data_IF_668640411119
#
_entry.id   IF_668640411119
#
_cell.length_a   1.000
_cell.length_b   1.000
_cell.length_c   1.000
_cell.angle_alpha   90.00
_cell.angle_beta   90.00
_cell.angle_gamma   90.00
#
_symmetry.space_group_name_H-M   'P 1'
#
loop_
_entity.id
_entity.type
_entity.pdbx_description
1 polymer ?
#
# COMPACT_ATOMS: atom_id res chain seq x y z
N UNK A 1 9.14 17.09 11.09
CA UNK A 1 8.11 16.73 11.15
C UNK A 1 6.99 17.48 11.57
N UNK A 2 7.24 18.40 12.56
CA UNK A 2 5.95 19.15 12.80
C UNK A 2 5.09 19.94 11.97
N UNK A 3 5.53 20.53 10.93
CA UNK A 3 4.88 20.30 9.71
C UNK A 3 4.70 19.93 8.39
N UNK A 4 5.26 18.28 8.53
CA UNK A 4 5.65 17.75 7.37
C UNK A 4 3.47 17.02 7.13
N UNK A 5 2.26 17.32 7.53
CA UNK A 5 1.14 16.97 7.29
C UNK A 5 0.72 18.20 6.56
N UNK A 6 1.02 19.85 6.49
CA UNK A 6 0.36 20.62 5.59
C UNK A 6 1.01 20.99 4.18
N UNK A 7 2.11 19.57 3.78
CA UNK A 7 2.69 19.09 2.92
C UNK A 7 1.62 18.48 1.84
N UNK A 8 0.99 17.96 2.29
CA UNK A 8 -0.21 16.37 1.78
C UNK A 8 -1.39 16.85 1.30
N UNK A 9 -1.19 16.38 0.07
CA UNK A 9 -2.18 16.86 -0.84
C UNK A 9 -3.44 16.19 -0.70
N UNK A 10 -3.21 14.61 -0.49
CA UNK A 10 -4.57 13.99 0.70
C UNK A 10 -3.75 12.55 0.33
N UNK A 11 -4.56 11.50 0.64
CA UNK A 11 -4.56 10.14 0.78
C UNK A 11 -5.08 9.60 0.22
N UNK A 12 -4.80 8.24 -0.54
CA UNK A 12 -5.45 7.47 -1.57
C UNK A 12 -4.85 5.95 -0.78
N UNK A 13 -6.01 4.65 -0.94
CA UNK A 13 -5.76 3.62 -1.06
C UNK A 13 -4.73 3.13 -2.37
N UNK A 14 -3.72 2.45 -1.69
CA UNK A 14 -2.44 2.09 -2.36
C UNK A 14 -2.48 0.43 -2.37
N UNK A 15 -2.55 -0.66 -3.06
CA UNK A 15 -2.23 -1.91 -3.05
C UNK A 15 -0.45 -2.46 -3.61
N UNK A 16 -0.06 -2.29 -2.65
CA UNK A 16 1.27 -2.92 -3.46
C UNK A 16 1.47 -4.34 -3.63
N UNK A 17 1.29 -4.53 -4.39
CA UNK A 17 1.22 -6.07 -5.26
C UNK A 17 2.57 -6.28 -5.50
N UNK A 18 3.10 -7.54 -5.05
CA UNK A 18 4.78 -7.76 -5.11
C UNK A 18 4.87 -9.16 -5.76
N UNK A 19 5.92 -9.09 -6.96
CA UNK A 19 6.07 -10.53 -7.18
C UNK A 19 7.46 -10.77 -6.57
N UNK A 20 6.88 -11.88 -5.77
CA UNK A 20 8.13 -11.88 -4.86
C UNK A 20 9.41 -12.82 -5.36
N UNK A 21 9.04 -13.61 -6.00
CA UNK A 21 11.04 -14.32 -6.48
C UNK A 21 11.21 -12.91 -7.24
N UNK A 22 10.73 -12.12 -7.96
CA UNK A 22 11.65 -11.08 -8.48
C UNK A 22 12.36 -9.88 -7.43
N UNK A 23 11.63 -9.94 -6.56
CA UNK A 23 11.92 -9.39 -5.37
C UNK A 23 13.08 -9.44 -4.36
N UNK A 24 13.20 -10.71 -4.13
CA UNK A 24 13.67 -11.54 -3.09
C UNK A 24 15.11 -12.46 -3.55
N UNK A 25 14.39 -12.87 -4.66
CA UNK A 25 15.37 -14.17 -5.23
C UNK A 25 16.17 -13.92 -6.69
N UNK A 26 16.20 -12.89 -6.98
CA UNK A 26 16.89 -11.95 -7.86
C UNK A 26 17.91 -11.09 -8.22
N UNK A 27 18.80 -11.45 -7.13
CA UNK A 27 19.90 -10.86 -6.61
C UNK A 27 19.44 -8.83 -5.48
N UNK A 28 17.75 -9.50 -4.64
CA UNK A 28 17.86 -8.52 -3.71
C UNK A 28 17.38 -7.03 -3.91
N UNK A 29 17.25 -6.86 -5.64
CA UNK A 29 16.89 -5.82 -5.91
C UNK A 29 14.96 -5.17 -5.85
N UNK A 30 14.69 -5.03 -4.66
CA UNK A 30 13.27 -4.62 -4.42
C UNK A 30 12.16 -3.92 -5.56
N UNK A 31 12.86 -3.26 -6.13
CA UNK A 31 11.82 -2.60 -6.92
C UNK A 31 11.46 -3.60 -8.25
N UNK A 32 12.49 -4.62 -8.64
CA UNK A 32 11.81 -5.04 -9.59
C UNK A 32 10.65 -6.24 -9.48
N UNK A 33 10.60 -6.38 -8.36
CA UNK A 33 9.12 -7.09 -7.62
C UNK A 33 7.97 -6.23 -7.38
N UNK A 34 8.31 -5.00 -7.88
CA UNK A 34 7.04 -3.99 -7.45
C UNK A 34 6.35 -3.09 -8.92
N UNK A 35 7.33 -3.35 -9.81
CA UNK A 35 7.33 -2.65 -10.62
C UNK A 35 6.53 -3.56 -12.24
N UNK A 36 6.33 -4.27 -11.87
CA UNK A 36 5.04 -4.95 -12.85
C UNK A 36 4.13 -3.80 -13.69
N UNK A 37 3.81 -4.30 -14.96
CA UNK A 37 2.52 -3.29 -15.45
C UNK A 37 1.20 -3.91 -14.45
N UNK A 38 0.55 -2.24 -14.32
CA UNK A 38 -0.57 -2.31 -13.41
C UNK A 38 -0.11 -2.80 -11.73
N UNK A 39 1.09 -3.25 -11.50
CA UNK A 39 1.51 -3.04 -9.68
C UNK A 39 1.40 -1.34 -9.18
N UNK A 40 1.27 -1.47 -8.07
CA UNK A 40 0.88 -0.23 -7.19
C UNK A 40 -0.70 0.23 -7.55
N UNK A 41 -1.35 -0.35 -7.87
CA UNK A 41 -2.92 0.58 -8.46
C UNK A 41 -3.06 1.36 -7.25
N UNK A 42 -3.45 2.59 -7.56
CA UNK A 42 -3.86 3.45 -6.78
C UNK A 42 -5.24 4.31 -6.73
N UNK A 43 -5.96 4.42 -5.93
CA UNK A 43 -7.38 5.70 -5.83
C UNK A 43 -7.93 4.18 -5.16
N UNK A 44 -9.56 4.65 -5.28
CA UNK A 44 -10.15 5.40 -6.13
C UNK A 44 -9.91 6.57 -6.37
N UNK A 45 -9.86 7.53 -5.73
CA UNK A 45 -9.52 8.91 -5.33
C UNK A 45 -8.62 9.29 -4.67
N UNK A 46 -7.82 10.50 -4.50
CA UNK A 46 -7.68 11.21 -3.53
C UNK A 46 -7.87 11.56 -2.56
N UNK A 47 -8.52 11.25 -1.33
CA UNK A 47 -9.22 12.43 -0.15
C UNK A 47 -8.55 13.36 0.61
N UNK A 48 -8.67 14.67 0.55
CA UNK A 48 -8.03 16.04 0.95
C UNK A 48 -8.33 15.51 2.70
N UNK A 49 -6.91 16.50 3.30
CA UNK A 49 -6.75 15.76 4.61
C UNK A 49 -7.94 16.65 5.77
N UNK A 50 -8.87 17.68 5.09
CA UNK A 50 -9.91 18.28 5.15
C UNK A 50 -11.06 17.25 5.87
N UNK A 51 -11.25 15.99 5.00
CA UNK A 51 -12.12 14.78 5.06
C UNK A 51 -11.21 13.58 6.03
N UNK A 52 -9.98 14.02 6.27
CA UNK A 52 -9.31 12.74 6.78
C UNK A 52 -8.67 13.39 8.27
N UNK A 53 -9.41 13.66 9.36
CA UNK A 53 -9.07 14.30 10.54
C UNK A 53 -7.78 13.94 11.20
N UNK A 54 -7.50 12.41 11.45
CA UNK A 54 -6.58 11.65 11.19
C UNK A 54 -6.16 10.36 11.03
N UNK A 55 -5.13 10.84 9.84
CA UNK A 55 -4.56 9.41 8.94
C UNK A 55 -3.82 8.22 10.00
N UNK A 56 -2.98 8.61 11.16
CA UNK A 56 -3.11 7.86 12.06
C UNK A 56 -4.21 6.77 12.66
N UNK A 57 -4.98 7.47 12.38
CA UNK A 57 -6.33 5.93 13.11
C UNK A 57 -7.17 5.86 11.90
N UNK A 58 -7.12 5.32 10.97
CA UNK A 58 -7.74 4.49 9.84
C UNK A 58 -7.87 2.99 9.89
N UNK A 59 -9.06 2.28 9.46
CA UNK A 59 -8.91 0.93 9.50
C UNK A 59 -8.85 0.91 8.01
N UNK A 60 -8.27 -0.64 8.06
CA UNK A 60 -8.27 -1.04 6.42
C UNK A 60 -7.91 -2.53 6.70
N UNK A 61 -8.59 -2.94 5.25
CA UNK A 61 -8.69 -3.87 4.71
C UNK A 61 -8.15 -4.61 3.58
N UNK A 62 -8.13 -6.20 3.80
CA UNK A 62 -7.75 -7.26 1.96
C UNK A 62 -8.12 -8.19 2.33
N UNK A 63 -8.88 -8.26 1.67
CA UNK A 63 -10.03 -9.67 1.25
C UNK A 63 -9.42 -10.35 -0.07
N UNK A 64 -9.29 -12.01 -0.16
CA UNK A 64 -8.59 -12.48 -1.07
C UNK A 64 -9.88 -13.61 -1.38
N UNK A 65 -10.67 -13.67 -2.08
CA UNK A 65 -11.69 -14.67 -3.04
C UNK A 65 -12.54 -14.99 -1.67
N UNK A 66 -13.16 -13.21 -1.14
CA UNK A 66 -14.17 -13.10 -0.09
C UNK A 66 -13.43 -13.77 1.10
N UNK A 67 -12.22 -14.50 1.32
CA UNK A 67 -11.46 -14.66 2.77
C UNK A 67 -10.94 -13.37 3.26
N UNK A 68 -11.03 -13.29 4.37
CA UNK A 68 -9.80 -12.20 5.19
C UNK A 68 -8.62 -12.55 5.27
N UNK A 69 -7.62 -11.49 4.62
CA UNK A 69 -6.11 -11.52 4.37
C UNK A 69 -5.77 -10.77 5.55
N UNK A 70 -5.90 -9.28 5.11
CA UNK A 70 -5.21 -8.26 6.21
C UNK A 70 -6.18 -7.42 6.93
N UNK A 71 -5.78 -7.08 8.12
CA UNK A 71 -7.10 -6.40 8.58
C UNK A 71 -5.87 -5.64 9.95
N UNK A 72 -5.74 -4.05 9.86
CA UNK A 72 -5.58 -3.07 10.55
C UNK A 72 -5.82 -1.82 10.78
N UNK A 73 -5.20 -1.17 11.33
CA UNK A 73 -5.44 0.28 11.59
C UNK A 73 -3.76 0.92 11.38
N UNK A 74 -4.34 2.63 11.16
CA UNK A 74 -2.93 2.92 11.04
C UNK A 74 -2.24 3.59 11.94
N UNK A 75 -2.70 3.50 13.02
CA UNK A 75 -2.53 3.60 14.55
C UNK A 75 -1.15 2.55 14.95
N UNK A 76 -1.04 1.21 14.52
CA UNK A 76 -0.36 0.13 14.61
C UNK A 76 1.15 0.69 13.94
N UNK A 77 1.18 1.58 12.92
CA UNK A 77 2.56 1.78 11.99
C UNK A 77 3.73 1.98 13.13
N UNK A 78 4.59 1.73 12.98
CA UNK A 78 5.75 1.99 13.57
C UNK A 78 6.24 3.43 13.50
N UNK A 79 6.21 3.72 12.34
CA UNK A 79 6.71 5.40 12.11
C UNK A 79 5.10 5.59 11.82
N UNK A 80 4.73 7.02 12.02
CA UNK A 80 3.66 7.72 11.95
C UNK A 80 3.95 8.16 10.63
N UNK A 81 2.86 8.87 9.81
CA UNK A 81 2.98 9.25 8.33
C UNK A 81 3.46 10.62 8.17
N UNK A 82 3.29 11.64 9.22
CA UNK A 82 4.47 12.72 9.66
C UNK A 82 6.08 12.64 9.36
N UNK A 83 6.31 11.59 10.62
CA UNK A 83 7.47 11.04 10.16
C UNK A 83 8.01 10.28 8.87
N UNK A 84 7.49 9.41 8.34
CA UNK A 84 7.69 9.31 7.29
C UNK A 84 8.20 10.03 5.98
N UNK A 85 7.39 11.31 5.90
CA UNK A 85 6.97 12.23 5.23
C UNK A 85 8.90 12.88 5.41
N UNK A 86 8.68 13.23 6.70
CA UNK A 86 9.99 14.14 7.15
C UNK A 86 11.47 12.98 6.93
N UNK A 87 11.09 12.05 6.99
CA UNK A 87 12.53 11.30 7.21
C UNK A 87 12.94 10.96 5.70
N UNK A 88 11.58 10.93 4.71
CA UNK A 88 11.90 10.44 3.41
C UNK A 88 12.82 11.91 2.58
N UNK A 89 12.47 13.18 2.83
CA UNK A 89 12.79 14.56 2.35
C UNK A 89 13.98 15.06 3.00
N UNK A 90 14.35 13.77 3.84
CA UNK A 90 15.88 14.31 4.37
C UNK A 90 16.63 13.84 3.32
N UNK A 91 16.27 12.69 2.59
CA UNK A 91 17.49 11.89 1.25
C UNK A 91 17.11 12.39 -0.38
N UNK A 92 16.00 13.29 -0.58
CA UNK A 92 15.62 13.51 -1.22
C UNK A 92 14.94 14.67 -1.79
N UNK A 93 14.19 15.17 -3.00
CA UNK A 93 13.24 16.38 -2.72
C UNK A 93 12.45 15.57 -3.10
N UNK A 94 11.03 16.22 -2.64
CA UNK A 94 9.82 16.05 -2.72
C UNK A 94 8.98 16.91 -3.27
N UNK A 95 8.78 16.35 -4.68
CA UNK A 95 7.64 17.41 -5.65
C UNK A 95 6.71 17.41 -5.62
N UNK A 96 5.19 18.28 -6.32
CA UNK A 96 3.97 17.92 -6.11
C UNK A 96 3.80 16.88 -6.85
N UNK A 97 2.68 15.65 -6.76
CA UNK A 97 2.74 14.62 -7.12
C UNK A 97 3.12 13.34 -6.57
N UNK A 98 4.23 13.60 -5.84
CA UNK A 98 5.06 12.47 -5.56
C UNK A 98 3.97 11.68 -4.18
N UNK A 99 3.91 10.28 -4.52
CA UNK A 99 3.46 9.52 -3.59
C UNK A 99 4.03 8.85 -2.72
N UNK A 100 4.13 8.44 -1.40
CA UNK A 100 4.74 7.72 -0.80
C UNK A 100 4.03 6.31 -0.28
N UNK A 101 4.26 5.37 0.00
CA UNK A 101 3.32 4.43 0.24
C UNK A 101 3.66 4.29 1.62
N UNK A 102 2.98 3.87 2.78
CA UNK A 102 3.33 4.08 4.11
C UNK A 102 3.29 2.49 4.56
N UNK A 103 3.76 1.19 3.85
CA UNK A 103 3.70 0.19 4.25
C UNK A 103 2.09 -0.37 4.69
N UNK A 104 1.93 -1.75 5.11
CA UNK A 104 1.17 -2.50 4.85
C UNK A 104 1.10 -3.01 6.35
N UNK A 105 0.02 -3.00 6.67
CA UNK A 105 -0.67 -4.62 8.04
C UNK A 105 -0.40 -5.60 7.72
N UNK A 106 -0.36 -6.69 8.73
CA UNK A 106 0.06 -7.90 8.45
C UNK A 106 -1.00 -8.72 8.21
N UNK A 107 -0.53 -9.92 7.38
CA UNK A 107 -1.58 -10.97 6.43
C UNK A 107 -1.43 -11.05 5.43
N UNK A 108 0.46 -10.38 4.39
CA UNK A 108 0.67 -10.85 3.26
C UNK A 108 0.65 -12.10 3.36
N UNK A 109 0.62 -12.89 1.80
CA UNK A 109 1.17 -14.07 1.82
C UNK A 109 2.08 -14.86 1.84
N UNK A 110 2.85 -13.92 1.86
CA UNK A 110 4.60 -14.46 1.68
C UNK A 110 4.87 -14.76 3.87
N UNK A 111 4.10 -14.33 4.53
CA UNK A 111 3.92 -14.44 5.88
C UNK A 111 3.05 -15.87 6.75
N UNK A 112 2.52 -16.12 5.72
CA UNK A 112 1.81 -16.83 6.14
C UNK A 112 2.50 -18.33 5.96
N UNK A 113 2.08 -19.24 7.13
CA UNK A 113 2.72 -20.65 7.60
C UNK A 113 1.85 -21.62 6.85
N UNK A 114 1.38 -22.60 5.65
CA UNK A 114 2.15 -22.04 4.75
C UNK A 114 2.69 -21.24 3.69
N UNK A 115 3.22 -20.41 3.15
CA UNK A 115 3.06 -19.07 2.53
C UNK A 115 2.06 -19.40 1.17
N UNK A 116 1.63 -18.30 0.98
CA UNK A 116 0.32 -18.28 0.13
C UNK A 116 0.21 -17.15 -0.93
N UNK A 117 0.34 -17.42 -2.15
CA UNK A 117 0.46 -16.73 -3.47
C UNK A 117 -0.43 -16.45 -4.15
N UNK A 118 -1.19 -15.35 -4.75
CA UNK A 118 -2.00 -15.00 -5.37
C UNK A 118 -1.74 -15.87 -6.77
N UNK A 119 -2.25 -16.35 -7.69
CA UNK A 119 -2.58 -16.64 -8.22
C UNK A 119 -3.57 -16.28 -9.63
N UNK A 120 -3.43 -16.44 -11.18
CA UNK A 120 -4.12 -16.20 -11.81
C UNK A 120 -5.66 -16.32 -11.65
N UNK A 121 -6.64 -15.45 -11.81
CA UNK A 121 -8.37 -16.00 -11.70
C UNK A 121 -8.63 -14.67 -9.96
N UNK A 122 -7.44 -14.90 -8.93
CA UNK A 122 -7.80 -14.55 -7.80
C UNK A 122 -8.47 -12.85 -7.65
N UNK A 123 -9.17 -13.01 -6.84
CA UNK A 123 -10.24 -11.45 -7.03
C UNK A 123 -9.39 -11.06 -5.19
N UNK A 124 -9.27 -9.41 -5.49
CA UNK A 124 -8.91 -9.17 -4.37
C UNK A 124 -10.03 -7.97 -3.93
N UNK A 125 -10.40 -7.76 -2.72
CA UNK A 125 -11.31 -6.61 -2.44
C UNK A 125 -10.62 -5.52 -0.76
N UNK A 126 -10.31 -4.86 -1.42
CA UNK A 126 -9.28 -3.82 -0.41
C UNK A 126 -10.01 -2.68 -0.18
N UNK A 127 -9.55 -1.74 0.70
CA UNK A 127 -10.09 -0.16 1.55
C UNK A 127 -9.31 -0.31 2.54
N UNK A 128 -9.51 1.63 2.29
CA UNK A 128 -9.20 2.51 3.82
C UNK A 128 -10.56 2.80 4.16
N UNK A 129 -11.21 2.92 5.72
CA UNK A 129 -12.18 3.60 5.97
C UNK A 129 -11.96 5.80 5.45
N UNK A 130 -12.92 5.55 4.92
CA UNK A 130 -12.92 6.78 4.45
C UNK A 130 -12.16 7.39 3.02
N UNK A 131 -11.02 6.35 2.97
CA UNK A 131 -10.32 6.66 1.61
C UNK A 131 -10.93 5.60 0.41
N UNK A 132 -12.36 5.05 0.67
CA UNK A 132 -12.89 4.16 -0.67
C UNK A 132 -12.12 2.53 -0.52
N UNK A 133 -12.82 1.86 -1.92
CA UNK A 133 -12.25 0.45 -1.91
C UNK A 133 -11.86 0.42 -3.28
N UNK A 134 -11.22 -1.09 -3.53
CA UNK A 134 -10.42 -1.08 -4.79
C UNK A 134 -11.10 -2.52 -4.63
N UNK A 135 -11.54 -2.70 -6.27
CA UNK A 135 -12.12 -4.61 -6.29
C UNK A 135 -11.04 -4.43 -7.51
N UNK A 136 -10.08 -5.65 -7.75
CA UNK A 136 -8.84 -6.20 -8.47
C UNK A 136 -9.44 -7.31 -8.34
N UNK A 137 -8.62 -7.74 -10.32
CA UNK A 137 -8.68 -9.59 -10.48
C UNK A 137 -7.00 -9.77 -10.73
N UNK A 138 -6.62 -10.40 -10.19
CA UNK A 138 -5.19 -11.31 -11.01
C UNK A 138 -5.11 -12.08 -12.30
N UNK A 139 -4.53 -11.84 -13.04
CA UNK A 139 -4.50 -12.07 -14.55
C UNK A 139 -3.13 -12.61 -14.91
N UNK A 140 -2.83 -13.47 -15.67
CA UNK A 140 -1.06 -14.21 -15.99
C UNK A 140 -0.70 -12.90 -16.86
N UNK A 141 0.49 -12.79 -16.40
CA UNK A 141 1.21 -11.92 -17.80
C UNK A 141 1.24 -12.19 -18.89
N UNK A 142 0.75 -12.01 -19.91
CA UNK A 142 0.52 -11.82 -21.09
C UNK A 142 2.32 -11.77 -21.57
N UNK A 143 3.33 -12.85 -22.57
CA UNK A 143 4.46 -12.51 -22.47
C UNK A 143 4.92 -12.03 -23.40
#
# INVERSE_FOLDING_TARGET
EKDALSHVLGYAVCNDVSEREYQAERGGQWIKGKSAPTFGPLGPWIVTPDEVPDPQNLDLFLDVNGEPAQRGNTRTMIFGVAHLISYVSSFMVLEPGDVITTGTPPGVGMGRKPPVYLKAGDRMRLGIVGLGEQNQKVVARQG
#
